data_IF_313995672182
#
_entry.id   IF_313995672182
#
_cell.length_a   1.000
_cell.length_b   1.000
_cell.length_c   1.000
_cell.angle_alpha   90.00
_cell.angle_beta   90.00
_cell.angle_gamma   90.00
#
_symmetry.space_group_name_H-M   'P 1'
#
loop_
_entity.id
_entity.type
_entity.pdbx_description
1 polymer ?
#
# COMPACT_ATOMS: atom_id res chain seq x y z
N UNK A 1 -4.26 10.89 -4.99
CA UNK A 1 -3.01 9.94 -4.69
C UNK A 1 -2.11 9.81 -6.12
N UNK A 2 -0.76 9.55 -5.87
CA UNK A 2 0.33 9.46 -6.93
C UNK A 2 1.10 8.43 -6.59
N UNK A 3 0.77 7.52 -7.90
CA UNK A 3 1.79 5.99 -7.77
C UNK A 3 3.19 6.26 -7.75
N UNK A 4 4.34 6.39 -7.11
CA UNK A 4 5.54 6.37 -7.34
C UNK A 4 6.16 5.06 -7.76
N UNK A 5 5.50 3.81 -7.21
CA UNK A 5 5.79 2.72 -7.60
C UNK A 5 4.52 1.82 -7.65
N UNK A 6 4.73 0.51 -8.58
CA UNK A 6 3.31 0.26 -8.54
C UNK A 6 3.74 -1.55 -9.43
N UNK A 7 4.92 -2.40 -8.51
CA UNK A 7 5.27 -3.72 -8.89
C UNK A 7 6.47 -3.57 -10.13
N UNK A 8 7.18 -2.61 -9.69
CA UNK A 8 8.24 -2.56 -10.44
C UNK A 8 9.45 -3.68 -9.81
N UNK A 9 10.88 -3.61 -10.80
CA UNK A 9 11.56 -4.23 -10.35
C UNK A 9 12.57 -3.66 -8.94
N UNK A 10 12.36 -4.37 -8.09
CA UNK A 10 13.07 -4.34 -6.92
C UNK A 10 14.05 -5.81 -6.39
N UNK A 11 14.84 -5.39 -5.23
CA UNK A 11 15.69 -6.36 -4.82
C UNK A 11 15.52 -6.69 -3.43
N UNK A 12 15.48 -7.36 -2.84
CA UNK A 12 15.46 -7.72 -1.87
C UNK A 12 16.58 -7.73 -0.92
N UNK A 13 16.82 -6.32 -0.55
CA UNK A 13 18.70 -6.41 0.17
C UNK A 13 18.76 -6.90 1.86
N UNK A 14 17.42 -6.55 2.44
CA UNK A 14 17.70 -7.47 3.64
C UNK A 14 16.29 -8.53 4.15
N UNK A 15 16.17 -9.69 4.59
CA UNK A 15 14.69 -10.11 5.33
C UNK A 15 13.86 -10.71 4.14
N UNK A 16 12.45 -11.04 4.28
CA UNK A 16 11.72 -11.81 3.72
C UNK A 16 11.31 -10.99 2.00
N UNK A 17 10.89 -10.15 2.15
CA UNK A 17 10.12 -8.74 1.44
C UNK A 17 9.21 -9.66 0.77
N UNK A 18 8.74 -8.91 0.16
CA UNK A 18 7.66 -9.71 -1.00
C UNK A 18 7.62 -9.12 -2.54
N UNK A 19 7.58 -10.48 -3.29
CA UNK A 19 7.15 -10.11 -4.72
C UNK A 19 6.58 -9.07 -5.45
N UNK A 20 5.86 -7.92 -4.57
CA UNK A 20 4.85 -7.09 -5.28
C UNK A 20 5.05 -5.88 -4.25
N UNK A 21 5.74 -4.61 -4.33
CA UNK A 21 5.83 -3.53 -3.58
C UNK A 21 5.12 -2.13 -4.77
N UNK A 22 4.14 -1.85 -3.63
CA UNK A 22 3.32 -0.96 -3.68
C UNK A 22 3.58 0.98 -3.18
N UNK A 23 4.24 2.35 -3.71
CA UNK A 23 4.23 3.35 -2.80
C UNK A 23 3.24 4.27 -3.52
N UNK A 24 2.54 4.82 -2.60
CA UNK A 24 1.44 5.83 -2.94
C UNK A 24 1.59 6.83 -2.24
N UNK A 25 1.85 8.08 -2.42
CA UNK A 25 1.94 9.42 -2.13
C UNK A 25 0.79 9.97 -1.71
N UNK A 26 0.69 10.67 -0.78
CA UNK A 26 -0.79 11.08 -0.67
C UNK A 26 -0.52 12.65 -0.23
N UNK A 27 -1.73 13.48 -0.10
CA UNK A 27 -1.25 14.95 0.14
C UNK A 27 -0.97 15.28 1.45
N UNK A 28 -1.78 14.05 2.63
CA UNK A 28 -1.36 14.21 3.78
C UNK A 28 -1.69 12.74 4.22
N UNK A 29 -1.28 12.38 5.71
CA UNK A 29 -1.38 10.78 5.99
C UNK A 29 -3.24 10.97 6.49
N UNK A 30 -3.96 12.29 6.38
CA UNK A 30 -4.99 11.66 7.32
C UNK A 30 -5.82 11.49 5.51
N UNK A 31 -5.17 12.01 4.23
CA UNK A 31 -5.90 11.69 3.18
C UNK A 31 -5.69 10.19 3.24
N UNK A 32 -4.75 9.89 3.64
CA UNK A 32 -4.03 8.38 3.27
C UNK A 32 -5.17 7.18 3.87
N UNK A 33 -5.52 7.83 5.43
CA UNK A 33 -6.26 7.23 6.28
C UNK A 33 -7.54 7.04 5.78
N UNK A 34 -8.12 8.38 5.25
CA UNK A 34 -9.40 8.71 4.57
C UNK A 34 -10.16 7.93 3.63
N UNK A 35 -8.77 7.45 2.68
CA UNK A 35 -8.52 6.60 1.27
C UNK A 35 -8.80 5.41 2.13
N UNK A 36 -7.86 4.83 2.93
CA UNK A 36 -7.80 3.37 3.34
C UNK A 36 -9.07 2.96 4.37
N UNK A 37 -9.74 3.55 4.48
CA UNK A 37 -10.64 3.13 5.55
C UNK A 37 -12.14 3.62 4.44
N UNK A 38 -12.13 3.86 3.60
CA UNK A 38 -13.21 3.68 2.74
C UNK A 38 -13.98 2.95 2.57
N UNK A 39 -15.45 2.93 2.39
CA UNK A 39 -16.23 2.14 2.26
C UNK A 39 -15.52 1.54 0.69
N UNK A 40 -15.41 2.10 -0.21
CA UNK A 40 -14.83 1.49 -1.80
C UNK A 40 -13.49 1.01 -1.36
N UNK A 41 -12.62 1.58 -0.84
CA UNK A 41 -11.64 0.95 -0.53
C UNK A 41 -11.11 -0.84 0.40
N UNK A 42 -12.31 -0.56 1.38
CA UNK A 42 -12.62 -1.48 2.18
C UNK A 42 -13.52 -2.79 1.67
N UNK A 43 -13.94 -3.06 0.27
CA UNK A 43 -14.48 -3.95 -0.50
C UNK A 43 -13.15 -4.27 -0.98
N UNK A 44 -12.56 -3.55 -1.44
CA UNK A 44 -11.02 -3.83 -2.62
C UNK A 44 -10.50 -4.63 -1.36
N UNK A 45 -10.16 -4.50 -0.14
CA UNK A 45 -9.17 -4.85 0.81
C UNK A 45 -10.36 -6.69 0.77
N UNK A 46 -11.14 -6.34 1.33
CA UNK A 46 -11.88 -8.09 1.54
C UNK A 46 -11.62 -8.57 -0.13
N UNK A 47 -11.47 -8.47 -1.03
CA UNK A 47 -10.94 -8.85 -2.20
C UNK A 47 -9.63 -9.44 -2.08
N UNK A 48 -8.57 -8.47 -1.82
CA UNK A 48 -7.09 -8.59 -1.80
C UNK A 48 -6.93 -9.65 -0.74
N UNK A 49 -7.34 -9.83 0.61
CA UNK A 49 -7.33 -10.48 1.18
C UNK A 49 -7.40 -12.05 1.13
N UNK A 50 -7.85 -12.59 0.33
CA UNK A 50 -8.47 -13.79 -0.09
C UNK A 50 -7.55 -14.33 -0.88
N UNK A 51 -6.54 -13.45 -1.66
CA UNK A 51 -5.78 -13.89 -2.68
C UNK A 51 -4.28 -13.41 -3.00
N UNK A 52 -4.00 -12.63 -1.50
CA UNK A 52 -2.58 -12.13 -1.24
C UNK A 52 -2.40 -11.93 -0.04
N UNK A 53 -1.12 -12.21 0.34
CA UNK A 53 -0.24 -11.84 2.02
C UNK A 53 0.20 -10.90 1.37
N UNK A 54 -0.31 -9.47 2.36
CA UNK A 54 0.67 -8.12 2.46
C UNK A 54 0.28 -7.27 3.24
N UNK A 55 1.42 -6.55 3.74
CA UNK A 55 1.33 -5.29 4.94
C UNK A 55 1.05 -4.07 3.99
N UNK A 56 0.29 -3.44 4.63
CA UNK A 56 -0.18 -1.90 4.27
C UNK A 56 0.19 -1.11 5.70
N UNK A 57 1.33 -0.12 5.27
CA UNK A 57 1.84 0.83 6.37
C UNK A 57 1.40 2.01 5.68
N UNK A 58 0.62 2.86 6.77
CA UNK A 58 0.35 4.64 6.76
C UNK A 58 1.84 5.60 7.66
N UNK A 59 2.39 5.98 6.50
CA UNK A 59 3.42 6.59 7.48
C UNK A 59 3.65 8.44 6.93
N UNK A 60 3.56 9.25 7.73
CA UNK A 60 3.64 10.90 7.66
C UNK A 60 5.38 10.79 6.82
N UNK A 61 5.06 11.68 6.53
CA UNK A 61 6.23 12.26 5.42
C UNK A 61 7.32 13.07 6.63
N UNK A 62 8.75 13.70 6.47
CA UNK A 62 9.41 14.55 7.16
C UNK A 62 9.43 15.76 7.05
#
# INVERSE_FOLDING_TARGET
ATFLARGGEHEKAEGPGRARNVIIEFPSLAAAHDCYHSPEYQRAVAIRQKVADGEIVLVEGI
#
